data_IF_887259680469
#
_entry.id   IF_887259680469
#
_cell.length_a   1.000
_cell.length_b   1.000
_cell.length_c   1.000
_cell.angle_alpha   90.00
_cell.angle_beta   90.00
_cell.angle_gamma   90.00
#
_symmetry.space_group_name_H-M   'P 1'
#
loop_
_entity.id
_entity.type
_entity.pdbx_description
1 polymer ?
#
# COMPACT_ATOMS: atom_id res chain seq x y z
N UNK A 1 -3.88 17.63 11.04
CA UNK A 1 -4.16 16.42 9.87
C UNK A 1 -4.58 17.41 8.24
N UNK A 2 -3.57 17.09 7.72
CA UNK A 2 -4.03 17.81 5.98
C UNK A 2 -3.04 16.98 5.20
N UNK A 3 -2.06 15.89 5.85
CA UNK A 3 -0.90 15.29 4.72
C UNK A 3 -1.43 14.10 4.01
N UNK A 4 -2.03 13.45 4.09
CA UNK A 4 -2.56 12.33 3.93
C UNK A 4 -3.52 12.24 2.79
N UNK A 5 -4.55 12.89 2.28
CA UNK A 5 -5.36 13.51 0.97
C UNK A 5 -4.22 13.86 -0.22
N UNK A 6 -3.19 14.57 -0.21
CA UNK A 6 -2.40 14.89 -1.00
C UNK A 6 -1.36 13.36 -1.44
N UNK A 7 -1.08 12.75 -0.99
CA UNK A 7 -0.65 11.35 -1.12
C UNK A 7 -1.31 10.64 -1.75
N UNK A 8 -2.55 10.28 -1.56
CA UNK A 8 -3.54 9.56 -2.60
C UNK A 8 -3.43 9.97 -4.38
N UNK A 9 -3.85 11.47 -4.47
CA UNK A 9 -3.61 12.27 -5.31
C UNK A 9 -2.12 12.61 -6.16
N UNK A 10 -1.29 12.26 -5.27
CA UNK A 10 -0.04 12.21 -5.83
C UNK A 10 -0.10 10.71 -6.96
N UNK A 11 -0.34 9.85 -5.85
CA UNK A 11 -0.75 8.29 -6.42
C UNK A 11 -1.40 8.17 -7.95
N UNK A 12 -2.72 9.14 -8.06
CA UNK A 12 -3.70 8.68 -8.70
C UNK A 12 -3.10 10.04 -10.49
N UNK A 13 -2.31 10.50 -10.26
CA UNK A 13 -1.49 11.76 -11.11
C UNK A 13 -0.38 10.40 -11.46
N UNK A 14 0.29 10.40 -10.63
CA UNK A 14 1.55 9.32 -10.85
C UNK A 14 0.97 8.36 -12.12
N UNK A 15 -0.25 7.65 -11.49
CA UNK A 15 -0.66 6.67 -12.32
C UNK A 15 -0.95 7.25 -14.04
N UNK A 16 -1.56 8.28 -14.11
CA UNK A 16 -1.71 8.91 -15.43
C UNK A 16 -0.58 9.23 -16.33
N UNK A 17 0.24 9.63 -15.49
CA UNK A 17 1.71 9.90 -16.05
C UNK A 17 2.40 8.77 -16.56
N UNK A 18 2.51 7.94 -15.91
CA UNK A 18 2.84 6.54 -15.96
C UNK A 18 2.32 5.76 -17.48
N UNK A 19 1.17 6.63 -17.56
CA UNK A 19 -0.21 5.72 -18.41
C UNK A 19 0.49 6.53 -19.85
N UNK A 20 0.79 7.82 -19.61
CA UNK A 20 1.39 8.46 -20.46
C UNK A 20 2.53 8.44 -21.48
N UNK A 21 3.70 7.78 -20.31
CA UNK A 21 4.78 8.07 -20.71
C UNK A 21 5.44 6.34 -20.97
N UNK A 22 4.43 5.32 -21.12
CA UNK A 22 4.96 3.60 -21.08
C UNK A 22 5.19 3.82 -22.75
N UNK A 23 6.32 3.10 -23.21
CA UNK A 23 6.38 2.59 -24.03
C UNK A 23 5.20 1.83 -24.94
N UNK A 24 4.91 1.18 -24.08
CA UNK A 24 3.43 0.35 -25.02
C UNK A 24 2.03 1.24 -25.50
N UNK A 25 2.00 2.55 -24.93
CA UNK A 25 0.84 3.24 -24.86
C UNK A 25 1.93 4.83 -26.23
N UNK A 26 3.14 4.61 -25.87
CA UNK A 26 3.50 5.31 -26.95
C UNK A 26 3.04 6.06 -28.12
N UNK A 27 2.70 4.32 -29.20
CA UNK A 27 2.59 4.79 -30.55
C UNK A 27 0.92 4.98 -30.54
N UNK A 28 0.62 4.83 -29.75
CA UNK A 28 -1.26 5.36 -29.51
C UNK A 28 -1.22 6.79 -28.89
N UNK A 29 -0.26 7.19 -28.22
CA UNK A 29 -0.08 9.16 -27.83
C UNK A 29 1.15 9.80 -29.10
N UNK A 30 1.87 9.14 -29.82
CA UNK A 30 2.26 9.08 -31.36
C UNK A 30 1.31 9.25 -31.89
N UNK A 31 0.24 8.63 -32.15
CA UNK A 31 -0.79 8.71 -33.06
C UNK A 31 -1.70 9.87 -32.75
N UNK A 32 -2.15 10.47 -32.10
CA UNK A 32 -3.07 11.33 -31.30
C UNK A 32 -2.32 12.59 -31.23
N UNK A 33 -1.48 12.82 -31.27
CA UNK A 33 -0.59 13.79 -31.21
C UNK A 33 0.03 14.31 -32.44
N UNK A 34 0.18 13.18 -33.35
CA UNK A 34 0.33 13.07 -34.98
C UNK A 34 -1.22 13.55 -35.41
N UNK A 35 -2.84 13.57 -35.25
CA UNK A 35 -3.53 13.76 -35.78
C UNK A 35 -4.06 15.26 -35.40
N UNK A 36 -3.34 15.80 -34.31
CA UNK A 36 -3.23 16.90 -33.95
C UNK A 36 -2.49 18.35 -34.48
N UNK A 37 -1.19 17.22 -34.92
CA UNK A 37 -0.56 18.34 -35.95
C UNK A 37 0.75 18.40 -35.28
N UNK A 38 0.96 18.09 -34.00
CA UNK A 38 2.35 17.98 -33.48
C UNK A 38 3.22 16.80 -33.56
N UNK A 39 3.32 16.36 -34.95
CA UNK A 39 3.91 15.14 -35.70
C UNK A 39 5.41 15.31 -35.64
N UNK A 40 5.37 17.11 -35.75
CA UNK A 40 6.96 17.34 -36.47
C UNK A 40 7.97 17.61 -34.90
N UNK A 41 7.27 17.16 -33.46
CA UNK A 41 8.03 17.27 -32.69
C UNK A 41 8.70 16.25 -32.93
N UNK A 42 10.27 16.09 -32.59
CA UNK A 42 11.31 15.13 -32.18
C UNK A 42 11.28 15.20 -30.68
N UNK A 43 10.15 14.60 -29.61
CA UNK A 43 9.72 14.92 -28.66
C UNK A 43 10.48 13.74 -27.77
N UNK A 44 11.56 12.89 -28.52
CA UNK A 44 12.48 12.19 -28.45
C UNK A 44 13.38 12.50 -28.46
N UNK A 45 14.20 13.68 -28.68
CA UNK A 45 15.41 13.97 -28.85
C UNK A 45 16.35 13.33 -27.66
N UNK A 46 17.67 12.92 -27.75
CA UNK A 46 18.93 11.92 -26.96
C UNK A 46 18.66 12.24 -25.21
N UNK A 47 17.59 13.10 -24.85
CA UNK A 47 17.28 13.36 -23.39
C UNK A 47 16.24 12.26 -23.00
N UNK A 48 15.59 11.64 -23.72
CA UNK A 48 14.42 10.80 -23.56
C UNK A 48 14.68 9.68 -22.56
N UNK A 49 16.21 8.67 -22.87
CA UNK A 49 16.57 8.08 -22.50
C UNK A 49 17.44 8.18 -20.80
N UNK A 50 17.88 9.42 -20.59
CA UNK A 50 17.97 10.17 -19.20
C UNK A 50 16.72 10.11 -18.39
N UNK A 51 15.32 10.66 -18.86
CA UNK A 51 14.01 10.88 -18.23
C UNK A 51 13.45 9.58 -18.24
N UNK A 52 14.09 8.50 -18.87
CA UNK A 52 13.21 7.14 -18.67
C UNK A 52 13.88 6.32 -17.73
N UNK A 53 15.50 6.83 -17.90
CA UNK A 53 16.14 6.21 -16.38
C UNK A 53 15.90 6.73 -14.88
N UNK A 54 16.01 7.64 -14.99
CA UNK A 54 15.01 8.98 -13.81
C UNK A 54 13.58 8.38 -13.23
N UNK A 55 12.93 7.99 -14.12
CA UNK A 55 11.58 7.17 -13.41
C UNK A 55 12.15 6.00 -13.13
N UNK A 56 12.63 5.11 -13.58
CA UNK A 56 12.92 3.79 -12.81
C UNK A 56 14.17 4.12 -11.75
N UNK A 57 14.83 4.81 -12.07
CA UNK A 57 14.93 5.11 -10.05
C UNK A 57 14.28 5.60 -9.37
N UNK A 58 13.29 6.44 -9.62
CA UNK A 58 12.35 7.02 -8.83
C UNK A 58 11.73 5.70 -7.92
N UNK A 59 11.08 4.73 -9.15
CA UNK A 59 10.31 3.64 -9.02
C UNK A 59 11.05 2.48 -8.26
N UNK A 60 12.36 1.77 -8.29
CA UNK A 60 12.99 1.42 -7.55
C UNK A 60 13.45 2.23 -6.39
N UNK A 61 13.34 3.58 -6.13
CA UNK A 61 13.22 4.19 -4.68
C UNK A 61 12.13 4.70 -4.05
N UNK A 62 11.52 4.28 -4.99
CA UNK A 62 9.77 4.15 -4.13
C UNK A 62 9.18 2.69 -3.59
N UNK A 63 9.68 1.65 -4.06
CA UNK A 63 9.95 0.44 -3.55
C UNK A 63 11.16 -0.17 -2.34
N UNK A 64 12.33 1.21 -2.46
CA UNK A 64 12.90 0.67 -1.32
C UNK A 64 12.47 1.72 -0.03
N UNK A 65 11.69 2.30 -0.30
CA UNK A 65 11.26 3.55 0.55
C UNK A 65 9.68 2.40 0.92
N UNK A 66 9.42 1.65 0.59
CA UNK A 66 8.06 0.91 0.61
C UNK A 66 8.58 -0.75 1.55
N UNK A 67 10.36 -1.13 1.12
CA UNK A 67 10.67 -2.30 1.85
C UNK A 67 11.05 -1.27 3.51
N UNK A 68 11.84 -0.01 3.41
CA UNK A 68 11.99 0.44 4.87
C UNK A 68 11.00 0.33 5.92
N UNK A 69 9.59 0.77 5.10
CA UNK A 69 8.67 0.77 5.96
C UNK A 69 8.10 -0.62 6.29
N UNK A 70 8.10 -1.73 5.52
CA UNK A 70 6.91 -2.81 6.04
C UNK A 70 7.98 -4.14 5.78
N UNK A 71 9.38 -3.68 5.77
CA UNK A 71 10.36 -4.57 5.98
C UNK A 71 10.29 -6.44 5.05
N UNK A 72 9.74 -6.20 4.16
CA UNK A 72 9.25 -7.38 3.06
C UNK A 72 10.04 -6.69 1.93
N UNK A 73 10.95 -8.12 1.67
CA UNK A 73 12.60 -7.78 0.94
C UNK A 73 12.08 -8.27 -0.72
N UNK A 74 11.35 -9.30 -1.23
CA UNK A 74 10.91 -9.94 -2.50
C UNK A 74 10.61 -8.52 -3.63
N UNK A 75 9.67 -7.54 -3.07
CA UNK A 75 9.14 -6.81 -4.59
C UNK A 75 10.53 -6.26 -4.69
N UNK A 76 11.35 -5.71 -4.28
CA UNK A 76 13.42 -4.68 -4.13
C UNK A 76 13.88 -5.70 -4.85
N UNK A 77 13.92 -7.32 -4.89
CA UNK A 77 14.59 -8.21 -4.96
C UNK A 77 14.44 -8.54 -6.06
N UNK A 78 13.17 -8.25 -6.79
CA UNK A 78 12.93 -8.12 -7.75
C UNK A 78 13.18 -7.33 -8.96
N UNK A 79 12.66 -5.84 -8.28
CA UNK A 79 12.87 -4.37 -9.15
C UNK A 79 14.44 -4.33 -9.23
N UNK A 80 15.34 -4.08 -8.10
CA UNK A 80 16.75 -3.96 -8.41
C UNK A 80 16.91 -4.49 -9.43
N UNK A 81 17.24 -6.26 -10.15
CA UNK A 81 18.06 -6.35 -11.47
C UNK A 81 17.36 -6.41 -12.06
N UNK A 82 15.80 -6.12 -12.35
CA UNK A 82 15.18 -5.33 -13.22
C UNK A 82 15.68 -3.68 -13.75
N UNK A 83 15.92 -3.17 -12.69
CA UNK A 83 16.10 -1.70 -12.94
C UNK A 83 17.84 -1.56 -13.59
N UNK A 84 18.49 -2.68 -13.20
CA UNK A 84 20.22 -3.08 -13.69
C UNK A 84 19.99 -3.47 -15.12
N UNK A 85 18.89 -4.30 -15.62
CA UNK A 85 19.00 -4.91 -16.64
C UNK A 85 18.62 -4.37 -17.80
N UNK A 86 17.43 -3.23 -17.60
CA UNK A 86 17.14 -1.66 -18.16
C UNK A 86 18.60 -0.84 -18.41
N UNK A 87 18.83 -0.58 -17.30
CA UNK A 87 20.69 0.46 -17.38
C UNK A 87 21.34 -0.56 -18.31
N UNK A 88 21.47 -1.86 -18.24
CA UNK A 88 22.43 -2.52 -19.46
C UNK A 88 22.04 -2.46 -20.73
N UNK A 89 20.89 -2.55 -20.58
CA UNK A 89 20.30 -2.77 -22.35
C UNK A 89 20.63 -1.09 -23.05
N UNK A 90 20.54 -0.12 -21.89
CA UNK A 90 20.50 1.15 -22.67
C UNK A 90 21.77 1.68 -22.92
N UNK A 91 23.29 1.33 -22.01
CA UNK A 91 24.45 1.49 -21.95
C UNK A 91 25.66 0.71 -22.52
N UNK A 92 25.22 -0.55 -22.52
CA UNK A 92 26.40 -1.50 -22.49
C UNK A 92 25.86 -2.59 -24.21
N UNK A 93 24.57 -2.95 -24.11
CA UNK A 93 23.90 -3.45 -25.70
C UNK A 93 23.84 -3.01 -26.63
N UNK A 94 24.79 -2.46 -27.35
CA UNK A 94 24.50 -1.97 -28.88
C UNK A 94 24.04 -2.74 -30.39
N UNK A 95 23.63 -3.95 -29.74
CA UNK A 95 22.88 -5.01 -30.45
C UNK A 95 21.17 -5.18 -30.68
N UNK A 96 20.96 -4.94 -31.75
CA UNK A 96 19.53 -5.05 -32.15
C UNK A 96 18.77 -5.95 -31.26
N UNK A 97 19.46 -6.80 -29.86
CA UNK A 97 18.37 -7.14 -29.24
C UNK A 97 18.30 -6.68 -27.71
N UNK A 98 18.74 -5.15 -27.65
CA UNK A 98 18.73 -4.08 -26.43
C UNK A 98 17.22 -4.13 -26.22
N UNK A 99 16.44 -3.94 -26.81
CA UNK A 99 14.76 -3.99 -27.25
C UNK A 99 14.23 -5.28 -26.62
N UNK A 100 14.54 -6.10 -26.16
CA UNK A 100 14.21 -7.79 -25.63
C UNK A 100 14.63 -7.39 -23.90
N UNK A 101 15.85 -6.64 -23.88
CA UNK A 101 16.07 -6.94 -22.48
C UNK A 101 15.19 -5.91 -21.96
N UNK A 102 15.77 -4.31 -22.51
CA UNK A 102 14.96 -3.62 -22.21
C UNK A 102 12.97 -3.72 -21.53
N UNK A 103 12.40 -4.34 -22.41
CA UNK A 103 10.76 -5.19 -21.76
C UNK A 103 10.68 -6.05 -21.12
N UNK A 104 12.14 -6.72 -21.07
CA UNK A 104 12.16 -7.96 -20.24
C UNK A 104 12.44 -7.41 -18.38
N UNK A 105 12.70 -6.27 -18.74
CA UNK A 105 13.31 -5.61 -17.15
C UNK A 105 12.09 -4.37 -16.79
N UNK A 106 11.59 -4.24 -17.61
CA UNK A 106 9.93 -3.34 -17.56
C UNK A 106 8.45 -4.21 -17.08
N UNK A 107 8.74 -5.55 -17.38
CA UNK A 107 7.72 -6.77 -17.27
C UNK A 107 8.34 -7.21 -15.69
N UNK A 108 9.58 -7.10 -15.00
CA UNK A 108 9.74 -7.08 -13.96
C UNK A 108 9.53 -6.19 -12.89
N UNK A 109 9.62 -4.73 -13.14
CA UNK A 109 9.51 -3.89 -12.32
C UNK A 109 7.41 -4.04 -12.65
N UNK A 110 6.94 -4.12 -13.52
CA UNK A 110 5.56 -4.50 -13.50
C UNK A 110 5.49 -5.53 -12.14
N UNK A 111 5.61 -6.36 -12.52
CA UNK A 111 5.69 -7.90 -11.63
C UNK A 111 6.10 -6.97 -10.23
N UNK A 112 7.14 -6.50 -10.05
CA UNK A 112 7.47 -6.24 -8.69
C UNK A 112 5.92 -5.01 -8.03
N UNK A 113 6.09 -4.45 -8.74
CA UNK A 113 4.85 -3.61 -8.13
C UNK A 113 3.50 -3.83 -7.96
N UNK A 114 3.41 -4.74 -8.94
CA UNK A 114 1.69 -5.55 -8.50
C UNK A 114 2.13 -6.53 -7.15
N UNK A 115 2.99 -6.98 -7.19
CA UNK A 115 3.51 -7.80 -6.33
C UNK A 115 3.59 -7.01 -4.77
N UNK A 116 4.09 -5.68 -4.84
CA UNK A 116 4.21 -4.55 -4.14
C UNK A 116 2.57 -4.06 -3.65
N UNK A 117 2.23 -3.64 -4.50
CA UNK A 117 0.43 -3.52 -4.47
C UNK A 117 -0.55 -4.46 -3.93
N UNK A 118 -0.04 -5.74 -4.42
CA UNK A 118 -1.17 -6.51 -3.69
C UNK A 118 -0.55 -7.32 -2.39
N UNK A 119 0.57 -7.16 -1.79
CA UNK A 119 1.16 -7.08 -0.85
C UNK A 119 0.94 -6.02 -0.01
N UNK A 120 1.07 -4.86 -0.11
CA UNK A 120 0.45 -3.78 0.48
C UNK A 120 -0.89 -3.25 1.00
N UNK A 121 -1.68 -3.65 0.10
CA UNK A 121 -3.33 -4.37 0.06
C UNK A 121 -3.35 -5.26 1.28
N UNK A 122 -2.59 -6.26 1.33
CA UNK A 122 -2.71 -7.48 1.75
C UNK A 122 -2.42 -7.05 3.62
N UNK A 123 -1.16 -6.59 3.68
CA UNK A 123 -0.62 -6.07 4.59
C UNK A 123 -0.65 -4.68 5.05
N UNK A 124 -1.55 -3.75 4.50
CA UNK A 124 -2.14 -2.90 4.44
C UNK A 124 -2.54 -2.17 5.97
N UNK A 125 -3.11 -3.08 6.65
CA UNK A 125 -3.93 -2.50 7.60
C UNK A 125 -3.67 -4.02 8.14
N UNK A 126 -3.71 -4.18 9.74
CA UNK A 126 -4.02 -4.91 10.56
C UNK A 126 -4.65 -6.61 10.38
N UNK A 127 -3.86 -8.07 10.38
CA UNK A 127 -4.94 -9.36 9.99
C UNK A 127 -6.44 -8.92 10.36
N UNK A 128 -6.55 -8.32 11.18
CA UNK A 128 -7.62 -8.24 12.06
C UNK A 128 -8.00 -6.70 12.18
N UNK A 129 -7.76 -5.88 11.07
CA UNK A 129 -8.01 -4.05 11.15
C UNK A 129 -9.17 -3.62 10.12
N UNK A 130 -9.85 -3.01 10.02
CA UNK A 130 -11.27 -2.88 9.68
C UNK A 130 -11.02 -1.44 9.29
N UNK A 131 -12.18 -0.81 8.37
CA UNK A 131 -12.44 0.54 8.21
C UNK A 131 -13.67 1.05 8.57
N UNK A 132 -13.56 1.67 9.58
CA UNK A 132 -15.04 2.73 10.44
C UNK A 132 -14.72 4.07 10.06
N UNK A 133 -15.53 4.66 9.50
CA UNK A 133 -16.30 5.70 9.07
C UNK A 133 -14.86 6.37 8.91
N UNK A 134 -14.66 5.86 7.87
CA UNK A 134 -13.34 6.10 6.81
C UNK A 134 -11.52 6.03 7.64
N UNK A 135 -11.28 5.57 9.15
CA UNK A 135 -10.31 5.26 9.08
C UNK A 135 -9.91 3.83 10.08
N UNK A 136 -8.88 3.85 9.73
CA UNK A 136 -8.28 2.15 9.77
C UNK A 136 -8.05 1.60 11.29
N UNK A 137 -8.99 1.19 11.81
CA UNK A 137 -9.60 0.46 13.17
C UNK A 137 -8.97 -1.14 13.27
N UNK A 138 -8.63 -1.81 14.65
CA UNK A 138 -7.98 -2.76 14.91
C UNK A 138 -8.93 -3.58 15.66
N UNK A 139 -9.62 -4.81 15.28
CA UNK A 139 -11.06 -5.36 15.62
C UNK A 139 -10.51 -6.23 16.61
N UNK A 140 -9.32 -6.85 16.53
CA UNK A 140 -8.85 -8.30 17.59
C UNK A 140 -8.36 -7.20 18.74
N UNK A 141 -8.90 -7.61 20.13
CA UNK A 141 -8.39 -7.85 21.44
C UNK A 141 -8.90 -8.35 22.47
N UNK A 142 -7.28 -8.70 23.34
CA UNK A 142 -7.53 -9.83 24.05
C UNK A 142 -7.97 -9.11 25.26
N UNK A 143 -8.97 -9.98 25.61
CA UNK A 143 -9.72 -9.46 26.67
C UNK A 143 -9.21 -10.36 28.05
N UNK A 144 -8.88 -9.26 29.42
CA UNK A 144 -8.08 -10.46 30.36
C UNK A 144 -9.76 -10.41 31.77
N UNK A 145 -10.24 -11.15 32.13
CA UNK A 145 -10.78 -11.67 33.22
C UNK A 145 -10.18 -11.24 34.41
N UNK A 146 -10.78 -9.80 35.07
CA UNK A 146 -10.18 -9.81 36.58
C UNK A 146 -10.16 -10.83 37.73
N UNK A 147 -11.43 -11.71 37.48
CA UNK A 147 -11.62 -12.35 38.59
C UNK A 147 -10.70 -13.73 38.72
N UNK A 148 -10.17 -13.84 37.14
CA UNK A 148 -9.68 -15.43 36.93
C UNK A 148 -8.04 -14.84 36.12
N UNK A 149 -7.72 -13.96 36.04
CA UNK A 149 -6.70 -13.59 35.39
C UNK A 149 -6.85 -14.31 33.86
N UNK A 150 -7.83 -15.24 33.03
CA UNK A 150 -8.07 -15.65 32.12
C UNK A 150 -7.89 -14.67 30.77
N UNK A 151 -7.00 -15.02 29.87
CA UNK A 151 -6.71 -14.43 28.39
C UNK A 151 -7.37 -14.87 27.57
N UNK A 152 -8.48 -13.90 26.58
CA UNK A 152 -9.07 -14.60 25.69
C UNK A 152 -8.66 -13.87 24.16
N UNK A 153 -8.72 -13.77 23.13
CA UNK A 153 -8.07 -13.45 21.90
C UNK A 153 -9.91 -13.39 21.30
N UNK A 154 -10.59 -11.99 21.04
CA UNK A 154 -12.23 -11.88 20.39
C UNK A 154 -11.72 -10.68 19.16
N UNK A 155 -12.38 -11.30 18.35
CA UNK A 155 -12.99 -10.11 17.22
C UNK A 155 -14.17 -9.28 17.87
N UNK A 156 -13.96 -7.80 18.04
CA UNK A 156 -14.80 -6.77 18.34
C UNK A 156 -15.65 -6.59 17.70
N UNK A 157 -17.03 -6.36 16.89
CA UNK A 157 -17.85 -6.20 16.50
C UNK A 157 -17.81 -4.60 15.96
N UNK A 158 -18.10 -4.28 14.67
CA UNK A 158 -17.93 -2.91 14.76
C UNK A 158 -19.38 -1.92 14.33
N UNK A 159 -20.36 -3.32 14.34
CA UNK A 159 -21.78 -2.26 14.60
C UNK A 159 -22.64 -2.32 15.84
N UNK A 160 -21.75 -2.64 16.95
CA UNK A 160 -22.65 -2.95 17.88
C UNK A 160 -21.58 -2.79 19.57
N UNK A 161 -21.90 -2.10 20.46
CA UNK A 161 -21.13 -1.93 21.89
C UNK A 161 -21.42 -3.16 22.54
N UNK A 162 -20.63 -4.24 23.09
CA UNK A 162 -20.37 -5.16 23.82
C UNK A 162 -20.18 -4.36 25.18
N UNK A 163 -21.28 -4.16 25.57
CA UNK A 163 -21.55 -4.20 27.34
C UNK A 163 -20.98 -5.41 27.98
N UNK A 164 -21.95 -6.47 28.00
CA UNK A 164 -21.77 -7.54 29.06
C UNK A 164 -20.29 -8.30 27.90
N UNK A 165 -19.93 -9.54 28.54
CA UNK A 165 -19.07 -10.36 28.21
C UNK A 165 -19.02 -11.04 29.27
N UNK A 166 -19.36 -12.75 28.81
CA UNK A 166 -19.19 -13.92 29.89
C UNK A 166 -18.06 -14.18 29.48
N UNK A 167 -16.84 -14.69 30.48
CA UNK A 167 -15.63 -15.43 30.79
C UNK A 167 -16.04 -16.35 30.22
N UNK A 168 -15.46 -17.18 29.64
CA UNK A 168 -15.57 -18.50 29.08
C UNK A 168 -15.33 -19.71 30.40
N UNK A 169 -13.81 -19.34 31.45
CA UNK A 169 -13.53 -19.87 32.69
C UNK A 169 -14.45 -19.86 33.41
N UNK A 170 -14.67 -18.86 33.87
CA UNK A 170 -14.81 -19.07 35.09
C UNK A 170 -16.54 -18.48 35.27
N UNK A 171 -17.14 -18.27 33.93
CA UNK A 171 -19.04 -17.68 33.44
C UNK A 171 -18.92 -16.98 34.53
N UNK A 172 -18.31 -15.75 34.76
CA UNK A 172 -18.60 -14.36 35.27
C UNK A 172 -19.07 -13.66 34.30
N UNK A 173 -20.01 -12.76 34.57
CA UNK A 173 -20.47 -11.88 33.49
C UNK A 173 -19.78 -10.63 33.55
N UNK A 174 -18.81 -10.01 32.73
CA UNK A 174 -18.00 -8.73 33.49
C UNK A 174 -18.82 -7.47 32.52
N UNK A 175 -18.78 -6.33 33.52
CA UNK A 175 -19.64 -5.08 33.01
C UNK A 175 -18.42 -3.72 33.04
N UNK A 176 -18.40 -2.82 31.91
CA UNK A 176 -17.18 -1.80 31.76
C UNK A 176 -17.03 -1.27 33.42
N UNK A 177 -16.12 -0.87 33.30
CA UNK A 177 -15.97 -0.16 34.58
C UNK A 177 -16.31 1.26 34.65
N UNK A 178 -16.76 1.98 35.92
CA UNK A 178 -16.94 3.59 35.82
C UNK A 178 -15.99 4.25 34.97
N UNK A 179 -16.66 5.13 33.68
CA UNK A 179 -16.28 6.00 32.55
C UNK A 179 -15.46 5.14 31.87
N UNK A 180 -15.82 3.81 31.73
CA UNK A 180 -15.60 3.37 30.04
C UNK A 180 -16.63 2.66 28.99
N UNK A 181 -17.02 2.77 28.29
CA UNK A 181 -18.38 2.72 27.30
C UNK A 181 -18.42 1.07 27.09
N UNK A 182 -17.28 -0.17 27.27
CA UNK A 182 -17.11 -1.46 26.71
C UNK A 182 -16.45 -1.87 27.31
N UNK A 183 -16.58 -3.66 27.31
CA UNK A 183 -15.63 -4.58 28.22
C UNK A 183 -14.24 -4.42 27.50
N UNK A 184 -14.26 -4.13 26.01
CA UNK A 184 -13.17 -4.21 25.82
C UNK A 184 -12.46 -2.85 26.00
N UNK A 185 -12.91 -1.11 26.33
CA UNK A 185 -12.04 -0.35 26.58
C UNK A 185 -11.54 -0.80 28.34
N UNK A 186 -12.30 -1.01 28.89
CA UNK A 186 -12.05 -1.37 30.26
C UNK A 186 -10.89 -2.91 30.11
N UNK A 187 -10.89 -3.58 29.42
CA UNK A 187 -10.63 -5.35 30.21
C UNK A 187 -9.76 -5.81 28.64
N UNK A 188 -9.60 -4.90 27.63
CA UNK A 188 -8.88 -5.37 26.19
C UNK A 188 -7.51 -4.60 26.45
N UNK A 189 -6.79 -5.00 25.45
CA UNK A 189 -5.68 -4.84 24.91
C UNK A 189 -5.86 -3.44 23.80
N UNK A 190 -6.64 -3.59 23.62
CA UNK A 190 -7.14 -2.89 22.79
C UNK A 190 -8.20 -2.04 22.45
N UNK A 191 -8.42 -1.11 22.62
CA UNK A 191 -9.63 0.17 22.63
C UNK A 191 -11.07 -0.56 21.71
N UNK A 192 -11.88 0.18 22.22
CA UNK A 192 -13.56 0.27 20.96
C UNK A 192 -13.09 0.95 19.49
N UNK A 193 -13.81 0.91 18.40
CA UNK A 193 -13.89 1.67 17.29
C UNK A 193 -14.32 2.76 17.23
N UNK A 194 -14.78 2.90 17.87
CA UNK A 194 -15.33 4.95 17.90
C UNK A 194 -14.12 5.28 18.74
N UNK A 195 -13.32 4.96 19.66
CA UNK A 195 -12.35 5.55 20.51
C UNK A 195 -10.90 5.65 19.78
N UNK A 196 -10.90 4.40 19.04
CA UNK A 196 -9.74 4.51 17.93
C UNK A 196 -10.21 5.39 16.55
N UNK A 197 -11.37 5.33 16.12
CA UNK A 197 -11.51 6.60 15.71
C UNK A 197 -11.25 7.89 15.86
N UNK A 198 -11.39 8.29 17.16
CA UNK A 198 -10.94 9.46 17.72
C UNK A 198 -12.67 10.32 18.21
N UNK A 199 -13.45 9.13 17.81
CA UNK A 199 -15.07 9.67 18.33
C UNK A 199 -15.58 9.41 19.61
N UNK A 200 -16.50 9.79 20.14
CA UNK A 200 -17.16 9.46 21.61
C UNK A 200 -17.45 8.20 21.63
N UNK A 201 -17.52 7.96 23.09
CA UNK A 201 -18.29 6.57 23.10
C UNK A 201 -19.71 6.38 22.57
N UNK A 202 -20.02 5.37 22.20
CA UNK A 202 -21.13 4.93 21.64
C UNK A 202 -22.60 5.69 21.88
#
# INVERSE_FOLDING_TARGET
>A
MKLTSNIDKLGTAGLFLTAIFSPCCFPLFAFAASALGLGSFELFGGWTMWIFQAMVLISVGGLYISYRRHRCMYPLMVAIPSGLLIFYAYHINDSDYWTYFLYAGMFGLLIATIWNYKRNKMNGTCDTCTTYNGKTVETQSTLTCPNCGHKKTEIMPTDACVYFYECEKCKTRLKPLQGDCCVYCSYGTVKCPPIQAGENCC
#
